data_IF_600822847154
#
_entry.id   IF_600822847154
#
_cell.length_a   1.000
_cell.length_b   1.000
_cell.length_c   1.000
_cell.angle_alpha   90.00
_cell.angle_beta   90.00
_cell.angle_gamma   90.00
#
_symmetry.space_group_name_H-M   'P 1'
#
loop_
_entity.id
_entity.type
_entity.pdbx_description
1 polymer ?
#
# COMPACT_ATOMS: atom_id res chain seq x y z
N UNK A 1 19.17 -0.58 -6.17
CA UNK A 1 19.21 0.17 -4.88
C UNK A 1 19.03 2.09 -6.30
N UNK A 2 19.63 1.30 -7.17
CA UNK A 2 20.03 2.97 -8.21
C UNK A 2 18.51 3.43 -9.08
N UNK A 3 17.67 2.58 -8.95
CA UNK A 3 16.08 2.95 -9.88
C UNK A 3 15.38 3.48 -8.37
N UNK A 4 15.19 3.09 -7.20
CA UNK A 4 14.85 3.94 -5.98
C UNK A 4 15.57 4.78 -5.92
N UNK A 5 16.54 5.21 -5.64
CA UNK A 5 17.57 6.64 -5.75
C UNK A 5 16.69 7.52 -7.03
N UNK A 6 16.88 6.94 -7.95
CA UNK A 6 16.69 7.76 -9.63
C UNK A 6 14.94 8.31 -8.99
N UNK A 7 14.25 7.51 -9.06
CA UNK A 7 12.64 7.62 -8.90
C UNK A 7 12.55 9.05 -7.41
N UNK A 8 13.33 8.90 -6.83
CA UNK A 8 13.36 10.15 -5.80
C UNK A 8 13.77 11.18 -6.04
N UNK A 9 14.94 11.15 -7.01
CA UNK A 9 14.98 12.54 -7.49
C UNK A 9 14.70 12.97 -8.57
N UNK A 10 13.66 12.58 -9.43
CA UNK A 10 13.35 12.77 -10.14
C UNK A 10 11.71 13.66 -9.86
N UNK A 11 11.46 13.46 -8.50
CA UNK A 11 10.34 14.59 -7.89
C UNK A 11 8.93 13.92 -8.32
N UNK A 12 8.84 12.45 -8.76
CA UNK A 12 7.75 12.18 -9.00
C UNK A 12 7.37 11.48 -7.61
N UNK A 13 7.34 11.81 -6.80
CA UNK A 13 7.14 11.27 -5.44
C UNK A 13 6.34 12.96 -4.93
N UNK A 14 7.48 14.12 -5.10
CA UNK A 14 6.67 15.21 -4.77
C UNK A 14 5.50 15.57 -5.36
N UNK A 15 5.63 15.10 -6.66
CA UNK A 15 4.05 15.83 -7.52
C UNK A 15 3.18 14.80 -7.47
N UNK A 16 3.01 13.80 -6.89
CA UNK A 16 2.21 12.47 -6.53
C UNK A 16 1.72 13.18 -5.21
N UNK A 17 2.67 13.81 -4.25
CA UNK A 17 1.83 13.75 -2.84
C UNK A 17 1.80 15.29 -3.16
N UNK A 18 2.12 16.07 -3.94
CA UNK A 18 1.30 17.20 -4.40
C UNK A 18 -0.20 16.79 -5.32
N UNK A 19 -0.37 16.18 -5.48
CA UNK A 19 -1.88 15.37 -6.28
C UNK A 19 -2.36 14.94 -5.25
N UNK A 20 -1.93 14.07 -4.59
CA UNK A 20 -2.79 13.40 -3.25
C UNK A 20 -3.65 14.70 -2.24
N UNK A 21 -2.76 15.69 -1.64
CA UNK A 21 -2.95 16.83 -0.89
C UNK A 21 -3.78 17.72 -1.72
N UNK A 22 -3.39 17.93 -2.82
CA UNK A 22 -4.65 18.68 -3.71
C UNK A 22 -5.95 18.36 -3.57
N UNK A 23 -6.27 16.88 -3.71
CA UNK A 23 -7.85 16.45 -3.92
C UNK A 23 -8.45 16.21 -2.68
N UNK A 24 -7.88 17.39 -1.50
CA UNK A 24 -9.24 17.50 -0.08
C UNK A 24 -9.12 15.94 0.56
N UNK A 25 -9.00 14.64 -0.10
CA UNK A 25 -9.04 13.82 0.51
C UNK A 25 -8.53 14.13 2.68
N UNK A 26 -9.46 13.55 3.48
CA UNK A 26 -8.60 13.97 4.97
C UNK A 26 -7.61 12.40 5.01
N UNK A 27 -6.79 12.73 6.03
CA UNK A 27 -5.83 11.77 5.78
C UNK A 27 -6.30 10.45 6.33
N UNK A 28 -7.35 9.87 6.55
CA UNK A 28 -8.09 8.53 5.97
C UNK A 28 -8.38 8.47 4.50
N UNK A 29 -8.22 9.26 3.46
CA UNK A 29 -8.45 9.23 2.22
C UNK A 29 -7.18 8.73 1.59
N UNK A 30 -6.08 9.95 2.17
CA UNK A 30 -4.68 9.53 1.54
C UNK A 30 -3.93 8.43 2.29
N UNK A 31 -4.18 7.76 3.37
CA UNK A 31 -4.01 6.28 4.05
C UNK A 31 -4.40 5.69 2.72
N UNK A 32 -5.52 5.25 2.58
CA UNK A 32 -6.30 4.19 1.54
C UNK A 32 -5.27 4.83 0.27
N UNK A 33 -5.15 5.66 -0.37
CA UNK A 33 -4.38 5.61 -1.40
C UNK A 33 -3.22 5.28 -1.91
N UNK A 34 -2.62 5.52 -0.64
CA UNK A 34 -1.33 5.17 -0.73
C UNK A 34 -0.88 3.25 -0.09
N UNK A 35 -2.18 2.94 0.42
CA UNK A 35 -1.76 1.53 0.50
C UNK A 35 -2.78 0.77 -0.44
N UNK A 36 -3.43 1.47 -1.64
CA UNK A 36 -3.71 0.92 -3.00
C UNK A 36 -2.98 0.61 -3.72
N UNK A 37 -1.86 2.16 -4.05
CA UNK A 37 -0.89 2.27 -4.70
C UNK A 37 0.30 1.23 -4.55
N UNK A 38 0.39 1.25 -2.99
CA UNK A 38 1.41 0.28 -2.60
C UNK A 38 0.99 -1.15 -3.35
N UNK A 39 -0.11 -1.81 -2.75
CA UNK A 39 -0.82 -3.06 -3.25
C UNK A 39 -0.51 -2.71 -4.58
N UNK A 40 -1.35 -2.41 -5.80
CA UNK A 40 -0.87 -2.49 -7.17
C UNK A 40 0.32 -2.19 -7.84
N UNK A 41 1.68 -1.67 -7.03
CA UNK A 41 2.67 -1.36 -7.77
C UNK A 41 3.60 -3.04 -7.19
N UNK A 42 3.45 -3.62 -5.77
CA UNK A 42 3.75 -4.87 -5.71
C UNK A 42 3.72 -5.75 -6.62
N UNK A 43 2.83 -5.51 -7.08
CA UNK A 43 2.36 -6.91 -8.47
C UNK A 43 3.59 -6.94 -9.86
N UNK A 44 3.95 -5.60 -10.16
CA UNK A 44 4.92 -5.12 -11.05
C UNK A 44 6.63 -5.50 -10.47
N UNK A 45 6.78 -5.14 -9.64
CA UNK A 45 7.82 -4.78 -8.77
C UNK A 45 7.69 -5.71 -7.25
N UNK A 46 8.71 -5.96 -6.86
CA UNK A 46 8.70 -7.08 -5.75
C UNK A 46 8.30 -6.41 -4.45
N UNK A 47 7.41 -7.10 -3.59
CA UNK A 47 7.11 -6.24 -2.72
C UNK A 47 8.13 -5.84 -1.61
N UNK A 48 8.87 -5.99 -1.54
CA UNK A 48 10.44 -5.52 -0.58
C UNK A 48 10.72 -4.17 -1.26
N UNK A 49 10.97 -4.04 -2.78
CA UNK A 49 10.98 -2.98 -3.31
C UNK A 49 10.13 -1.68 -3.08
N UNK A 50 8.67 -2.26 -3.37
CA UNK A 50 7.38 -1.24 -3.17
C UNK A 50 7.41 -0.72 -1.67
N UNK A 51 7.91 -1.53 -0.41
CA UNK A 51 7.82 -1.43 0.49
C UNK A 51 9.05 -0.25 1.14
N UNK A 52 10.10 -0.70 0.83
CA UNK A 52 11.12 0.16 0.60
C UNK A 52 10.91 1.53 0.06
N UNK A 53 10.49 1.76 -1.36
CA UNK A 53 9.67 3.25 -1.48
C UNK A 53 8.83 3.69 -1.04
N UNK A 54 7.14 2.87 -0.66
CA UNK A 54 6.37 3.78 -0.13
C UNK A 54 5.92 4.22 1.13
N UNK A 55 6.67 3.06 2.24
CA UNK A 55 6.78 3.15 3.73
C UNK A 55 7.41 4.66 3.74
N UNK A 56 8.65 5.07 3.44
CA UNK A 56 9.58 6.66 3.68
C UNK A 56 8.32 7.74 2.94
N UNK A 57 7.74 7.28 2.14
CA UNK A 57 7.03 8.23 1.80
C UNK A 57 5.82 8.76 2.36
N UNK A 58 4.79 7.18 2.63
CA UNK A 58 3.92 7.39 3.53
C UNK A 58 4.28 8.36 4.95
N UNK A 59 5.46 7.78 5.51
CA UNK A 59 5.64 8.72 6.67
C UNK A 59 5.87 10.49 6.68
N UNK A 60 7.00 11.05 5.80
CA UNK A 60 7.27 12.09 5.21
C UNK A 60 5.75 12.71 4.50
N UNK A 61 4.35 12.00 4.12
CA UNK A 61 3.23 12.87 3.77
C UNK A 61 2.53 13.09 4.65
N UNK A 62 2.47 12.03 5.34
CA UNK A 62 1.52 12.29 6.88
C UNK A 62 2.44 13.18 7.76
N UNK A 63 3.60 13.12 7.96
CA UNK A 63 3.97 14.50 9.31
C UNK A 63 3.81 15.59 8.41
N UNK A 64 3.84 16.01 6.60
CA UNK A 64 3.92 17.04 6.21
C UNK A 64 2.53 17.53 6.65
N UNK A 65 1.32 16.61 6.50
CA UNK A 65 -0.28 17.13 6.06
C UNK A 65 -0.39 17.29 7.83
N UNK A 66 -0.25 16.60 9.31
CA UNK A 66 0.09 16.62 9.91
C UNK A 66 0.73 16.72 10.65
N UNK A 67 1.42 17.31 11.65
CA UNK A 67 3.37 17.46 12.44
C UNK A 67 3.08 16.79 13.72
N UNK A 68 1.52 16.57 14.17
CA UNK A 68 0.92 15.69 15.85
C UNK A 68 0.49 14.43 15.18
N UNK A 69 0.75 14.09 14.08
CA UNK A 69 0.54 12.33 14.00
C UNK A 69 0.24 11.29 14.59
N UNK A 70 -0.58 10.88 15.25
CA UNK A 70 -0.42 10.01 16.27
C UNK A 70 0.37 8.57 15.88
N UNK A 71 1.96 8.89 16.55
CA UNK A 71 2.72 7.16 16.09
C UNK A 71 2.20 5.83 16.11
N UNK A 72 1.19 5.85 16.73
CA UNK A 72 0.34 4.81 17.00
C UNK A 72 -0.69 4.40 15.53
N UNK A 73 -0.99 5.50 14.70
CA UNK A 73 -1.70 5.53 13.69
C UNK A 73 -0.88 5.67 12.64
N UNK A 74 0.52 6.37 12.41
CA UNK A 74 1.21 5.71 11.62
C UNK A 74 1.77 4.15 11.38
N UNK A 75 1.98 3.72 12.54
CA UNK A 75 2.35 2.12 13.11
C UNK A 75 1.05 1.42 12.15
N UNK A 76 0.13 1.30 11.98
CA UNK A 76 -0.92 0.83 11.35
C UNK A 76 -0.82 0.92 10.33
N UNK A 77 -0.81 2.27 9.59
CA UNK A 77 -0.41 2.47 8.39
C UNK A 77 0.82 1.81 7.58
N UNK A 78 1.36 1.49 8.24
CA UNK A 78 2.82 0.87 7.76
C UNK A 78 2.32 -0.58 7.73
N UNK A 79 2.09 -0.74 8.88
CA UNK A 79 1.88 -2.45 8.94
C UNK A 79 0.19 -2.71 7.85
N UNK A 80 -0.63 -1.91 7.42
CA UNK A 80 -1.29 -2.47 6.41
C UNK A 80 -0.75 -2.02 4.96
N UNK A 81 -0.11 -1.29 4.50
CA UNK A 81 0.98 -0.90 3.77
C UNK A 81 2.00 -2.40 3.48
N UNK A 82 2.58 -2.93 4.76
CA UNK A 82 2.86 -4.49 4.22
C UNK A 82 2.41 -5.34 3.64
N UNK A 83 1.01 -5.69 4.74
CA UNK A 83 0.23 -6.53 3.95
C UNK A 83 -0.34 -6.03 2.25
N UNK A 84 -0.69 -5.11 2.68
CA UNK A 84 -0.86 -4.40 1.12
C UNK A 84 0.05 -4.83 0.23
N UNK A 85 1.37 -5.04 0.38
CA UNK A 85 2.28 -5.31 -0.68
C UNK A 85 2.53 -6.90 -1.01
N UNK A 86 2.20 -7.27 0.15
CA UNK A 86 2.66 -9.36 0.40
C UNK A 86 1.53 -9.76 -0.37
N UNK A 87 0.40 -9.39 -0.46
CA UNK A 87 -0.99 -9.53 -0.96
C UNK A 87 -1.02 -9.15 -2.25
N UNK A 88 -0.66 -8.13 -2.67
CA UNK A 88 -1.02 -7.65 -4.21
C UNK A 88 0.52 -8.49 -4.69
N UNK A 89 1.49 -8.70 -4.41
CA UNK A 89 2.91 -9.64 -5.30
C UNK A 89 2.06 -11.26 -5.38
N UNK A 90 1.28 -11.42 -5.02
CA UNK A 90 0.75 -12.77 -4.93
C UNK A 90 -0.05 -12.88 -6.24
N UNK A 91 -0.03 -11.71 -7.37
CA UNK A 91 -0.47 -12.13 -8.19
C UNK A 91 0.15 -12.55 -9.10
N UNK A 92 1.37 -12.09 -9.19
CA UNK A 92 2.35 -12.08 -10.22
C UNK A 92 3.69 -12.88 -9.66
N UNK A 93 4.31 -13.89 -10.65
CA UNK A 93 5.68 -14.95 -10.74
C UNK A 93 6.47 -13.92 -10.06
N UNK A 94 6.88 -12.41 -10.34
CA UNK A 94 7.99 -11.89 -10.19
C UNK A 94 7.53 -11.24 -8.91
N UNK A 95 6.20 -10.95 -8.68
CA UNK A 95 6.08 -10.11 -7.15
C UNK A 95 6.69 -10.38 -5.67
N UNK A 96 6.67 -11.69 -5.90
CA UNK A 96 8.06 -12.41 -4.41
C UNK A 96 8.66 -13.38 -5.44
N UNK A 97 9.84 -13.91 -4.50
CA UNK A 97 10.49 -14.95 -5.02
C UNK A 97 10.38 -16.48 -4.75
N UNK A 98 9.06 -16.31 -3.64
CA UNK A 98 8.42 -17.83 -3.56
C UNK A 98 7.37 -17.99 -4.90
N UNK A 99 6.69 -16.56 -4.84
CA UNK A 99 5.62 -17.45 -6.67
C UNK A 99 6.76 -17.39 -7.64
N UNK A 100 8.08 -17.03 -7.79
CA UNK A 100 8.61 -17.23 -8.90
C UNK A 100 9.21 -18.41 -8.97
N UNK A 101 9.49 -19.41 -8.23
CA UNK A 101 9.94 -20.61 -7.33
C UNK A 101 8.73 -21.77 -7.67
N UNK A 102 7.73 -21.17 -7.32
CA UNK A 102 6.39 -22.34 -7.62
C UNK A 102 6.24 -21.94 -8.84
N UNK A 103 6.31 -20.98 -9.71
CA UNK A 103 5.65 -20.69 -11.47
C UNK A 103 7.07 -21.50 -12.05
N UNK A 104 8.29 -21.38 -11.50
CA UNK A 104 9.31 -22.37 -11.94
C UNK A 104 9.44 -24.15 -12.08
N UNK A 105 8.57 -24.57 -11.05
CA UNK A 105 8.26 -25.53 -10.22
C UNK A 105 7.11 -26.30 -11.16
N UNK A 106 5.51 -25.19 -10.99
CA UNK A 106 4.92 -26.30 -11.93
C UNK A 106 5.01 -25.83 -12.76
N UNK A 107 6.09 -25.61 -14.04
CA UNK A 107 5.74 -25.86 -15.50
C UNK A 107 4.86 -25.51 -16.27
N UNK A 108 4.15 -24.26 -15.91
CA UNK A 108 2.72 -23.68 -16.33
C UNK A 108 2.98 -22.45 -17.16
N UNK A 109 2.44 -21.92 -17.64
CA UNK A 109 1.95 -20.30 -18.62
C UNK A 109 2.08 -19.62 -17.98
N UNK A 110 2.58 -18.16 -17.84
CA UNK A 110 2.36 -17.20 -17.07
C UNK A 110 0.77 -16.94 -16.96
N UNK A 111 0.08 -16.88 -18.17
CA UNK A 111 -1.77 -16.89 -18.49
C UNK A 111 -2.25 -17.36 -17.04
N UNK A 112 -1.81 -19.18 -17.39
CA UNK A 112 -2.33 -19.81 -16.12
C UNK A 112 -2.20 -19.98 -14.93
N UNK A 113 -0.53 -19.08 -14.53
CA UNK A 113 -0.74 -18.93 -13.24
C UNK A 113 -0.94 -17.66 -12.63
N UNK A 114 -1.50 -16.52 -13.38
CA UNK A 114 -2.13 -15.76 -13.49
C UNK A 114 -3.67 -15.62 -13.21
N UNK A 115 -4.40 -16.70 -13.94
CA UNK A 115 -5.92 -17.36 -13.77
C UNK A 115 -5.94 -18.08 -12.72
N UNK A 116 -4.95 -18.79 -11.66
CA UNK A 116 -4.95 -19.16 -10.76
C UNK A 116 -4.86 -18.50 -9.58
N UNK A 117 -3.84 -17.62 -9.23
CA UNK A 117 -3.84 -16.25 -8.59
C UNK A 117 -5.10 -15.33 -7.91
N UNK A 118 -5.69 -14.98 -9.40
CA UNK A 118 -6.34 -13.75 -9.69
C UNK A 118 -7.94 -13.72 -8.31
N UNK A 119 -8.31 -15.26 -8.69
CA UNK A 119 -9.53 -14.72 -7.81
C UNK A 119 -8.85 -14.67 -6.19
N UNK A 120 -7.97 -15.47 -5.50
CA UNK A 120 -6.94 -15.12 -4.38
C UNK A 120 -6.78 -13.79 -4.30
N UNK A 121 -6.21 -12.92 -4.69
CA UNK A 121 -5.73 -11.98 -5.69
C UNK A 121 -7.13 -10.70 -4.82
N UNK A 122 -7.84 -11.19 -5.95
CA UNK A 122 -9.17 -10.16 -5.44
C UNK A 122 -9.63 -10.30 -4.29
N UNK A 123 -9.83 -11.65 -4.07
CA UNK A 123 -10.62 -12.23 -2.39
C UNK A 123 -9.72 -11.57 -1.54
N UNK A 124 -8.36 -11.37 -1.06
CA UNK A 124 -7.26 -10.83 -0.21
C UNK A 124 -7.66 -9.03 -0.39
N UNK A 125 -7.92 -8.70 -1.79
CA UNK A 125 -8.11 -7.05 -2.12
C UNK A 125 -9.19 -6.65 -1.39
N UNK A 126 -10.38 -7.24 -1.44
CA UNK A 126 -11.58 -7.17 -1.10
C UNK A 126 -11.42 -7.26 0.68
N UNK A 127 -11.01 -8.55 1.22
CA UNK A 127 -10.95 -8.05 2.74
C UNK A 127 -9.76 -7.00 3.01
N UNK A 128 -9.05 -6.96 2.70
CA UNK A 128 -8.07 -5.38 2.88
C UNK A 128 -8.87 -4.20 2.82
N UNK A 129 -9.44 -3.73 2.20
CA UNK A 129 -10.53 -2.88 1.56
C UNK A 129 -11.62 -2.40 2.81
N UNK A 130 -12.39 -3.62 2.73
CA UNK A 130 -13.25 -3.86 4.03
C UNK A 130 -12.56 -3.55 5.53
N UNK A 131 -11.27 -4.02 5.60
CA UNK A 131 -10.85 -3.83 7.36
C UNK A 131 -10.38 -2.66 7.34
N UNK A 132 -10.01 -1.68 6.47
CA UNK A 132 -9.64 -0.40 6.02
C UNK A 132 -10.81 1.16 6.06
N UNK A 133 -11.87 -0.10 5.64
CA UNK A 133 -12.79 0.82 5.99
C UNK A 133 -13.33 0.59 7.02
N UNK A 134 -13.77 -0.31 8.04
CA UNK A 134 -13.66 -0.08 9.64
C UNK A 134 -12.80 0.47 10.43
N UNK A 135 -11.46 0.17 9.98
CA UNK A 135 -10.88 1.08 10.89
C UNK A 135 -10.52 2.49 10.84
N UNK A 136 -11.01 3.11 9.81
CA UNK A 136 -11.63 4.44 8.95
C UNK A 136 -12.72 4.60 9.86
N UNK A 137 -13.47 4.04 10.30
CA UNK A 137 -14.97 4.41 11.12
C UNK A 137 -15.01 4.36 12.23
N UNK A 138 -14.30 3.71 12.82
CA UNK A 138 -13.50 3.51 14.28
C UNK A 138 -13.30 4.63 14.87
N UNK A 139 -12.03 5.03 14.04
CA UNK A 139 -11.31 6.28 14.02
C UNK A 139 -12.37 7.34 14.04
N UNK A 140 -13.02 7.38 13.47
CA UNK A 140 -14.25 8.98 12.85
C UNK A 140 -14.65 8.66 14.36
N UNK A 141 -15.07 7.61 14.59
CA UNK A 141 -15.71 7.86 15.62
C UNK A 141 -15.31 8.32 17.54
N UNK A 142 -14.10 7.68 17.29
CA UNK A 142 -13.40 8.20 18.34
C UNK A 142 -13.21 9.63 18.37
N UNK A 143 -12.95 10.15 17.05
CA UNK A 143 -12.73 11.69 17.34
C UNK A 143 -14.11 12.51 17.85
N UNK A 144 -15.11 12.12 16.95
CA UNK A 144 -16.32 12.51 17.34
C UNK A 144 -16.57 12.42 19.12
N UNK A 145 -16.25 11.99 19.72
CA UNK A 145 -16.28 11.35 21.43
C UNK A 145 -15.43 11.82 22.17
N UNK A 146 -14.29 12.72 21.47
CA UNK A 146 -13.17 13.46 22.16
C UNK A 146 -13.94 15.28 22.09
N UNK A 147 -14.51 15.08 20.85
CA UNK A 147 -14.77 16.68 20.58
C UNK A 147 -15.75 17.14 21.49
N UNK A 148 -16.40 15.97 21.96
CA UNK A 148 -18.00 16.05 22.58
C UNK A 148 -17.85 15.94 24.35
N UNK A 149 -16.17 15.71 24.85
CA UNK A 149 -16.11 16.02 26.29
C UNK A 149 -15.18 17.30 26.56
#
# INVERSE_FOLDING_TARGET
>A
MSIVAGLRNIGVFDKLAERLLAKGHGIGGVTVILICLCFFMSMFITNDVSLITFVPFTIILMKKRNPDVDGKWMLKVIVMQTIAANLGSMLTPLGNPQNLYLYGKAGIGIAEFLKIMLPYTVCAFALLMAWIGLASMVRKRKLSHEEKT
#
